data_IF_476443132254
#
_entry.id   IF_476443132254
#
_cell.length_a   1.000
_cell.length_b   1.000
_cell.length_c   1.000
_cell.angle_alpha   90.00
_cell.angle_beta   90.00
_cell.angle_gamma   90.00
#
_symmetry.space_group_name_H-M   'P 1'
#
loop_
_entity.id
_entity.type
_entity.pdbx_description
1 polymer ?
#
# COMPACT_ATOMS: atom_id res chain seq x y z
N UNK A 1 -9.77 8.91 29.76
CA UNK A 1 -10.47 8.92 28.62
C UNK A 1 -9.21 10.09 27.93
N UNK A 2 -8.24 10.11 27.09
CA UNK A 2 -7.95 11.24 26.18
C UNK A 2 -8.23 11.09 24.71
N UNK A 3 -8.70 12.18 24.12
CA UNK A 3 -8.63 12.44 22.88
C UNK A 3 -7.72 13.13 21.94
N UNK A 4 -7.54 12.74 20.81
CA UNK A 4 -6.65 13.55 20.10
C UNK A 4 -6.87 14.00 18.61
N UNK A 5 -6.81 14.57 18.22
CA UNK A 5 -7.43 15.26 16.85
C UNK A 5 -6.39 15.83 15.95
N UNK A 6 -6.71 15.03 14.52
CA UNK A 6 -5.69 15.39 13.67
C UNK A 6 -6.04 16.17 12.97
N UNK A 7 -4.88 17.62 12.92
CA UNK A 7 -4.94 19.08 12.27
C UNK A 7 -5.59 19.17 10.94
N UNK A 8 -5.39 18.13 9.61
CA UNK A 8 -5.79 18.38 8.50
C UNK A 8 -6.45 17.59 8.22
N UNK A 9 -7.17 16.37 8.41
CA UNK A 9 -7.84 15.50 8.33
C UNK A 9 -9.48 15.88 8.85
N UNK A 10 -8.88 16.00 10.48
CA UNK A 10 -9.92 16.71 11.38
C UNK A 10 -10.70 14.94 12.13
N UNK A 11 -9.31 14.16 11.82
CA UNK A 11 -9.88 12.43 12.40
C UNK A 11 -9.65 12.31 13.67
N UNK A 12 -10.77 12.10 14.70
CA UNK A 12 -10.27 11.69 15.96
C UNK A 12 -10.26 10.85 16.74
N UNK A 13 -9.35 10.02 17.44
CA UNK A 13 -8.57 8.75 17.73
C UNK A 13 -9.03 9.05 19.73
N UNK A 14 -9.93 8.69 20.41
CA UNK A 14 -9.76 8.06 21.60
C UNK A 14 -9.26 7.30 22.29
N UNK A 15 -8.14 6.99 23.13
CA UNK A 15 -7.56 6.24 24.17
C UNK A 15 -8.13 6.03 25.64
N UNK A 16 -8.71 5.23 25.55
CA UNK A 16 -9.47 4.99 26.83
C UNK A 16 -8.72 3.76 27.60
N UNK A 17 -7.99 4.16 28.85
CA UNK A 17 -6.89 3.25 29.91
C UNK A 17 -7.74 2.96 31.18
N UNK A 18 -7.64 1.74 31.45
CA UNK A 18 -7.93 1.55 32.85
C UNK A 18 -6.55 0.39 33.66
N UNK A 19 -6.36 0.69 34.73
CA UNK A 19 -5.46 -0.10 35.68
C UNK A 19 -6.08 -0.92 36.42
N UNK A 20 -5.32 -1.89 36.65
CA UNK A 20 -6.03 -3.05 37.40
C UNK A 20 -4.79 -3.87 38.30
N UNK A 21 -4.85 -3.57 39.56
CA UNK A 21 -3.45 -3.72 40.87
C UNK A 21 -4.65 -5.51 41.21
N UNK A 22 -3.75 -6.46 41.26
CA UNK A 22 -3.78 -7.66 42.20
C UNK A 22 -4.28 -7.55 43.47
N UNK A 23 -3.40 -6.30 44.46
CA UNK A 23 -3.25 -6.29 45.56
C UNK A 23 -4.13 -4.50 45.87
N UNK A 24 -4.79 -4.43 46.60
CA UNK A 24 -5.14 -2.80 47.30
C UNK A 24 -3.79 -1.93 47.15
N UNK A 25 -4.41 -0.98 46.34
CA UNK A 25 -3.16 0.28 45.88
C UNK A 25 -3.78 1.44 45.72
N UNK A 26 -3.21 2.44 46.25
CA UNK A 26 -3.48 4.08 45.96
C UNK A 26 -3.13 4.44 44.56
N UNK A 27 -4.59 4.83 43.45
CA UNK A 27 -4.43 5.23 42.15
C UNK A 27 -4.36 6.82 41.90
N UNK A 28 -3.37 7.21 41.76
CA UNK A 28 -3.52 9.18 41.59
C UNK A 28 -2.74 9.17 40.31
N UNK A 29 -4.01 9.70 39.76
CA UNK A 29 -3.94 10.60 38.21
C UNK A 29 -3.45 11.72 38.53
N UNK A 30 -2.54 12.41 38.04
CA UNK A 30 -2.10 13.56 37.16
C UNK A 30 -2.32 13.97 35.61
N UNK A 31 -2.70 15.05 35.24
CA UNK A 31 -3.06 15.58 34.30
C UNK A 31 -1.86 16.58 34.17
N UNK A 32 -1.02 16.75 32.81
CA UNK A 32 0.04 18.16 32.74
C UNK A 32 0.13 18.01 30.92
N UNK A 33 -0.51 19.17 30.53
CA UNK A 33 -0.44 19.13 29.03
C UNK A 33 -1.42 18.29 28.53
N UNK A 34 -0.81 17.75 27.89
CA UNK A 34 -1.39 16.49 26.81
C UNK A 34 -0.76 15.03 27.46
N UNK A 35 -0.08 15.10 28.98
CA UNK A 35 -0.17 14.17 29.32
C UNK A 35 -0.48 13.38 30.46
N UNK A 36 -0.90 12.19 30.23
CA UNK A 36 -2.25 11.73 31.86
C UNK A 36 -1.00 10.48 32.39
N UNK A 37 -0.65 10.79 33.82
CA UNK A 37 0.09 10.02 34.39
C UNK A 37 -0.81 8.93 35.89
N UNK A 38 -0.56 8.25 35.66
CA UNK A 38 -0.97 7.52 36.99
C UNK A 38 0.26 7.11 38.23
N UNK A 39 0.28 7.41 38.94
CA UNK A 39 0.82 6.95 40.41
C UNK A 39 0.15 5.86 41.15
N UNK A 40 0.76 5.06 41.09
CA UNK A 40 0.23 3.47 41.93
C UNK A 40 1.16 3.27 42.73
N UNK A 41 0.70 3.06 44.02
CA UNK A 41 1.53 3.13 45.11
C UNK A 41 0.95 1.78 45.69
N UNK A 42 1.45 0.50 45.95
CA UNK A 42 1.16 -0.14 46.43
C UNK A 42 2.70 -1.00 47.85
N UNK A 43 2.02 -1.50 48.77
CA UNK A 43 2.64 -2.58 49.57
C UNK A 43 2.83 -4.27 49.43
N UNK A 44 3.77 -4.54 49.31
CA UNK A 44 4.33 -5.69 48.83
C UNK A 44 5.59 -6.37 50.17
N UNK A 45 5.25 -7.84 50.43
CA UNK A 45 5.91 -8.41 51.40
C UNK A 45 6.88 -9.14 50.87
N UNK A 46 7.83 -9.43 51.01
CA UNK A 46 9.18 -10.23 50.54
C UNK A 46 8.85 -11.68 50.31
N UNK A 47 8.87 -11.39 48.80
CA UNK A 47 8.66 -13.35 48.43
C UNK A 47 7.10 -13.04 48.04
N UNK A 48 6.42 -11.96 47.96
CA UNK A 48 4.90 -11.83 47.38
C UNK A 48 5.46 -10.94 45.93
N UNK A 49 4.60 -11.27 44.94
CA UNK A 49 4.46 -10.67 44.15
C UNK A 49 2.92 -9.55 43.46
N UNK A 50 2.93 -8.80 43.05
CA UNK A 50 1.67 -7.72 42.59
C UNK A 50 2.29 -7.88 40.85
N UNK A 51 0.55 -7.94 40.32
CA UNK A 51 0.34 -7.91 38.82
C UNK A 51 -0.35 -6.32 38.95
N UNK A 52 0.21 -5.62 37.91
CA UNK A 52 -0.46 -4.67 36.85
C UNK A 52 -0.81 -4.47 35.95
N UNK A 53 -2.13 -4.87 35.83
CA UNK A 53 -3.31 -5.26 34.69
C UNK A 53 -3.71 -3.48 33.71
N UNK A 54 -2.65 -3.27 32.63
CA UNK A 54 -3.20 -2.25 32.13
C UNK A 54 -4.12 -2.78 31.04
N UNK A 55 -5.19 -2.17 30.99
CA UNK A 55 -6.22 -1.91 29.69
C UNK A 55 -6.25 -0.64 28.29
N UNK A 56 -6.12 -1.36 27.42
CA UNK A 56 -5.96 0.20 26.81
C UNK A 56 -7.12 -0.37 25.45
N UNK A 57 -8.32 1.24 24.75
CA UNK A 57 -8.51 0.82 24.32
C UNK A 57 -8.47 1.82 23.22
N UNK A 58 -8.29 1.63 21.93
CA UNK A 58 -8.41 3.12 21.17
C UNK A 58 -9.55 2.68 19.96
N UNK A 59 -10.23 4.13 19.87
CA UNK A 59 -11.41 4.20 19.01
C UNK A 59 -11.26 5.26 17.98
N UNK A 60 -12.21 5.53 16.55
CA UNK A 60 -11.62 6.73 16.12
C UNK A 60 -13.20 7.10 15.08
N UNK A 61 -13.28 8.15 14.94
CA UNK A 61 -14.04 8.89 13.95
C UNK A 61 -14.82 8.11 12.65
N UNK A 62 -13.71 7.52 11.81
CA UNK A 62 -13.75 6.28 11.18
C UNK A 62 -14.75 5.16 10.73
N UNK A 63 -14.79 4.75 12.20
CA UNK A 63 -15.53 3.61 12.57
C UNK A 63 -16.64 3.92 13.75
N UNK A 64 -16.82 5.14 14.31
CA UNK A 64 -17.56 5.88 15.18
C UNK A 64 -18.20 6.67 14.77
N UNK A 65 -18.65 6.95 15.30
CA UNK A 65 -19.22 8.65 15.77
C UNK A 65 -19.08 9.11 17.05
N UNK A 66 -19.05 8.38 17.75
CA UNK A 66 -19.12 9.08 19.24
C UNK A 66 -17.96 7.87 19.62
N UNK A 67 -16.67 8.29 19.35
CA UNK A 67 -15.31 7.63 19.80
C UNK A 67 -14.76 7.37 21.46
N UNK A 68 -15.55 8.16 22.04
CA UNK A 68 -15.48 8.34 23.53
C UNK A 68 -16.84 7.18 24.18
N UNK A 69 -17.53 6.78 23.95
CA UNK A 69 -18.89 6.30 23.50
C UNK A 69 -18.61 5.11 23.39
N UNK A 70 -18.23 4.68 22.66
CA UNK A 70 -17.52 3.34 22.03
C UNK A 70 -16.21 3.01 22.60
N UNK A 71 -15.30 3.66 23.18
CA UNK A 71 -13.84 3.58 23.95
C UNK A 71 -14.86 2.96 25.01
N UNK A 72 -16.04 3.32 25.74
CA UNK A 72 -16.61 3.19 27.13
C UNK A 72 -16.90 1.55 27.26
N UNK A 73 -17.73 1.33 26.36
CA UNK A 73 -18.47 0.22 25.98
C UNK A 73 -17.61 -0.92 25.81
N UNK A 74 -16.58 -0.65 24.49
CA UNK A 74 -15.53 -1.68 24.26
C UNK A 74 -14.46 -1.83 25.74
N UNK A 75 -14.23 -0.87 26.54
CA UNK A 75 -13.63 -0.95 27.84
C UNK A 75 -14.63 -2.04 28.82
N UNK A 76 -15.88 -1.75 29.01
CA UNK A 76 -16.70 -2.36 29.49
C UNK A 76 -16.72 -3.72 28.85
N UNK A 77 -17.01 -4.33 28.14
CA UNK A 77 -16.92 -5.97 27.54
C UNK A 77 -15.56 -6.23 27.76
N UNK A 78 -14.57 -5.29 27.85
CA UNK A 78 -13.09 -5.93 27.84
C UNK A 78 -12.53 -6.39 29.35
N UNK A 79 -13.46 -5.86 30.27
CA UNK A 79 -13.22 -6.17 31.84
C UNK A 79 -14.61 -7.10 32.16
N UNK A 80 -15.46 -7.60 31.36
CA UNK A 80 -15.71 -8.70 31.37
C UNK A 80 -15.25 -10.17 31.17
N UNK A 81 -14.34 -10.00 30.45
CA UNK A 81 -13.53 -11.07 29.97
C UNK A 81 -12.35 -11.20 30.93
N UNK A 82 -12.21 -12.28 31.03
CA UNK A 82 -11.32 -13.06 32.36
C UNK A 82 -9.69 -12.99 31.17
N UNK A 83 -8.36 -11.97 32.37
CA UNK A 83 -7.48 -11.97 30.89
C UNK A 83 -6.49 -13.37 30.73
N UNK A 84 -7.22 -14.45 31.37
CA UNK A 84 -6.40 -15.92 30.91
C UNK A 84 -7.27 -15.86 29.58
N UNK A 85 -8.57 -15.80 28.90
CA UNK A 85 -9.53 -15.90 27.63
C UNK A 85 -8.90 -14.83 27.17
N UNK A 86 -8.40 -13.89 27.25
CA UNK A 86 -7.65 -13.06 26.11
C UNK A 86 -6.37 -13.32 25.46
N UNK A 87 -5.46 -14.49 26.61
CA UNK A 87 -4.44 -15.20 25.78
C UNK A 87 -5.14 -16.51 25.10
N UNK A 88 -6.04 -16.85 25.58
CA UNK A 88 -6.80 -17.79 24.72
C UNK A 88 -7.08 -17.83 23.38
N UNK A 89 -7.50 -16.66 23.10
CA UNK A 89 -8.04 -16.31 22.18
C UNK A 89 -6.95 -15.79 20.78
N UNK A 90 -6.03 -14.83 21.79
CA UNK A 90 -4.44 -14.52 20.94
C UNK A 90 -4.05 -15.76 20.52
N UNK A 91 -4.06 -16.90 21.19
CA UNK A 91 -2.90 -18.28 20.81
C UNK A 91 -4.03 -18.44 20.10
N UNK A 92 -5.30 -18.88 19.93
CA UNK A 92 -6.03 -19.40 19.29
C UNK A 92 -6.12 -18.64 17.61
N UNK A 93 -6.03 -17.58 17.54
CA UNK A 93 -5.76 -16.73 16.59
C UNK A 93 -4.73 -16.78 15.59
N UNK A 94 -3.66 -16.71 16.33
CA UNK A 94 -2.37 -16.99 16.15
C UNK A 94 -1.78 -18.60 15.74
N UNK A 95 -2.50 -19.60 16.09
CA UNK A 95 -2.37 -21.08 15.63
C UNK A 95 -2.93 -21.34 14.00
N UNK A 96 -4.08 -20.24 14.38
CA UNK A 96 -4.69 -20.14 12.35
C UNK A 96 -3.97 -19.81 11.53
N UNK A 97 -3.16 -18.71 12.24
CA UNK A 97 -2.81 -17.79 11.11
C UNK A 97 -1.42 -18.86 10.98
N UNK A 98 -0.38 -19.18 12.06
CA UNK A 98 1.00 -20.24 11.46
C UNK A 98 0.41 -21.53 10.88
N UNK A 99 -1.18 -22.23 10.98
CA UNK A 99 -1.29 -22.76 9.94
C UNK A 99 -1.39 -22.78 8.55
N UNK A 100 -1.31 -21.56 8.12
CA UNK A 100 -1.88 -20.82 6.96
C UNK A 100 -0.29 -20.51 6.15
N UNK A 101 0.65 -19.90 7.30
CA UNK A 101 1.65 -19.08 6.67
C UNK A 101 2.63 -19.01 7.50
N UNK A 102 3.06 -20.43 7.91
CA UNK A 102 4.30 -20.70 8.54
C UNK A 102 5.43 -21.00 7.41
N UNK A 103 6.56 -21.03 8.10
CA UNK A 103 7.55 -21.57 6.84
C UNK A 103 8.68 -22.45 7.66
N UNK A 104 8.86 -23.51 6.81
CA UNK A 104 9.89 -24.59 7.29
C UNK A 104 11.25 -24.09 6.50
N UNK A 105 11.96 -23.60 7.59
CA UNK A 105 13.59 -23.82 6.60
C UNK A 105 14.71 -24.06 7.24
N UNK A 106 15.05 -25.72 6.65
CA UNK A 106 16.25 -26.39 6.93
C UNK A 106 18.12 -25.54 7.04
N UNK A 107 18.07 -26.24 8.11
CA UNK A 107 19.67 -25.36 8.75
C UNK A 107 19.85 -24.56 8.41
N UNK A 108 18.85 -23.03 8.86
CA UNK A 108 19.12 -21.81 9.50
C UNK A 108 18.22 -21.50 10.29
N UNK A 109 18.29 -21.67 11.59
CA UNK A 109 17.11 -21.47 12.46
C UNK A 109 17.34 -19.95 12.93
N UNK A 110 18.26 -19.29 12.69
CA UNK A 110 18.63 -17.64 12.69
C UNK A 110 17.47 -17.07 11.47
N UNK A 111 17.29 -17.79 10.40
CA UNK A 111 17.11 -17.18 9.45
C UNK A 111 15.52 -17.53 9.52
N UNK A 112 14.92 -18.80 10.21
CA UNK A 112 13.39 -19.44 10.28
C UNK A 112 13.27 -18.74 11.29
N UNK A 113 13.54 -18.28 12.66
CA UNK A 113 12.80 -17.16 13.56
C UNK A 113 12.90 -15.74 13.10
N UNK A 114 13.88 -15.44 12.26
CA UNK A 114 13.55 -13.73 11.62
C UNK A 114 12.80 -13.72 10.70
N UNK A 115 12.74 -14.81 9.63
CA UNK A 115 11.27 -15.32 8.64
C UNK A 115 9.69 -14.95 9.77
N UNK A 116 9.69 -15.60 10.86
CA UNK A 116 8.51 -15.57 11.85
C UNK A 116 8.19 -14.36 12.28
N UNK A 117 9.55 -14.07 12.70
CA UNK A 117 9.34 -13.03 13.14
C UNK A 117 8.58 -11.21 12.63
N UNK A 118 9.32 -11.57 11.36
CA UNK A 118 8.32 -10.61 10.50
C UNK A 118 7.02 -10.70 9.76
N UNK A 119 7.23 -11.75 9.60
CA UNK A 119 5.89 -12.50 9.40
C UNK A 119 4.67 -12.05 10.51
N UNK A 120 4.87 -12.36 11.93
CA UNK A 120 4.12 -12.21 12.86
C UNK A 120 4.17 -10.48 13.36
N UNK A 121 4.86 -9.70 12.74
CA UNK A 121 5.30 -8.11 13.13
C UNK A 121 3.98 -7.83 11.83
N UNK A 122 4.02 -8.21 10.17
CA UNK A 122 2.86 -7.87 8.91
C UNK A 122 1.76 -8.43 9.56
N UNK A 123 1.46 -9.74 10.39
CA UNK A 123 -0.11 -9.73 10.54
C UNK A 123 -0.92 -9.07 11.60
N UNK A 124 0.51 -8.43 12.44
CA UNK A 124 -0.06 -7.48 13.45
C UNK A 124 -0.60 -5.85 12.80
N UNK A 125 0.67 -5.95 11.80
CA UNK A 125 -0.20 -4.43 11.25
C UNK A 125 -1.11 -4.29 10.22
N UNK A 126 -1.66 -5.86 9.54
CA UNK A 126 -2.44 -5.60 8.43
C UNK A 126 -3.55 -4.99 9.26
N UNK A 127 -4.61 -4.18 8.29
CA UNK A 127 -5.93 -3.70 8.70
C UNK A 127 -6.79 -5.19 8.65
N UNK A 128 -7.98 -5.02 9.16
CA UNK A 128 -9.46 -6.15 9.36
C UNK A 128 -10.32 -5.36 9.00
N UNK A 129 -10.49 -4.08 8.89
CA UNK A 129 -11.56 -3.67 8.16
C UNK A 129 -11.39 -2.83 6.68
N UNK A 130 -12.05 -1.98 6.17
CA UNK A 130 -12.32 -1.50 5.31
C UNK A 130 -11.81 0.00 5.82
N UNK A 131 -11.66 0.80 6.52
CA UNK A 131 -10.44 1.78 7.19
C UNK A 131 -9.24 1.46 7.53
N UNK A 132 -8.65 0.47 7.37
CA UNK A 132 -7.55 -0.01 7.64
C UNK A 132 -6.46 -0.54 6.61
N UNK A 133 -5.32 -0.05 6.32
CA UNK A 133 -4.57 -0.52 5.80
C UNK A 133 -2.65 -1.01 6.48
N UNK A 134 -2.21 -1.00 5.92
CA UNK A 134 -0.47 -1.67 6.55
C UNK A 134 0.28 -0.14 6.61
N UNK A 135 0.15 0.63 7.69
CA UNK A 135 1.36 1.35 8.04
C UNK A 135 2.79 0.86 7.50
N UNK A 136 3.91 2.24 6.73
CA UNK A 136 5.13 1.95 6.05
C UNK A 136 6.15 1.44 7.20
N UNK A 137 5.61 1.44 8.30
CA UNK A 137 6.84 0.96 9.39
C UNK A 137 5.98 0.21 10.51
N UNK A 138 4.65 -0.63 10.16
CA UNK A 138 4.04 -1.32 10.69
C UNK A 138 3.34 -0.90 12.13
N UNK A 139 3.42 -1.08 13.31
CA UNK A 139 3.01 -0.90 14.42
C UNK A 139 4.17 -0.09 15.41
N UNK A 140 5.91 -0.69 15.12
CA UNK A 140 6.48 -0.03 16.19
C UNK A 140 7.38 0.66 15.48
N UNK A 141 7.01 1.48 14.11
CA UNK A 141 8.14 2.48 14.06
C UNK A 141 6.86 3.69 13.90
N UNK A 142 7.83 4.68 14.00
CA UNK A 142 7.22 6.35 14.18
C UNK A 142 7.58 6.85 12.61
N UNK A 143 8.27 5.99 11.45
CA UNK A 143 8.89 6.95 10.51
C UNK A 143 7.31 6.82 9.51
N UNK A 144 7.29 7.69 8.72
CA UNK A 144 6.25 7.90 7.76
C UNK A 144 4.89 8.44 8.72
N UNK A 145 4.61 8.54 10.01
CA UNK A 145 3.63 8.86 11.05
C UNK A 145 2.56 8.19 10.62
N UNK A 146 2.63 6.74 10.34
CA UNK A 146 1.85 5.76 9.87
C UNK A 146 0.59 6.11 9.09
N UNK A 147 1.28 6.55 7.65
CA UNK A 147 0.75 6.75 6.56
C UNK A 147 0.89 5.63 5.87
N UNK A 148 -0.19 5.42 4.70
CA UNK A 148 0.04 4.27 3.92
C UNK A 148 0.65 4.47 2.26
N UNK A 149 1.29 3.60 1.92
CA UNK A 149 1.81 3.52 0.46
C UNK A 149 1.56 2.39 -0.38
N UNK A 150 1.89 2.46 -1.93
CA UNK A 150 1.96 1.21 -2.41
C UNK A 150 2.89 0.22 -2.63
N UNK A 151 3.36 0.06 -0.91
CA UNK A 151 4.14 -0.88 -0.71
C UNK A 151 3.14 -1.84 0.16
N UNK A 152 1.90 -1.68 0.51
CA UNK A 152 1.05 -3.02 0.63
C UNK A 152 0.58 -3.52 -0.16
N UNK A 153 0.39 -3.20 -1.60
CA UNK A 153 -0.16 -3.57 -2.54
C UNK A 153 0.77 -4.63 -3.74
N UNK A 154 2.11 -3.80 -3.55
CA UNK A 154 3.04 -4.47 -4.04
C UNK A 154 4.04 -5.61 -3.96
N UNK A 155 4.30 -5.32 -2.35
CA UNK A 155 4.91 -5.97 -1.21
C UNK A 155 4.62 -6.58 0.11
N UNK A 156 3.44 -6.49 0.34
CA UNK A 156 3.06 -6.84 1.19
C UNK A 156 1.29 -7.99 1.14
N UNK A 157 0.66 -7.32 0.43
CA UNK A 157 -0.69 -8.28 0.36
C UNK A 157 -0.42 -9.52 -1.12
N UNK A 158 0.39 -9.35 -1.67
CA UNK A 158 0.83 -11.26 -2.16
C UNK A 158 1.12 -11.87 -1.10
N UNK A 159 1.86 -11.50 -0.09
CA UNK A 159 1.75 -12.56 1.09
C UNK A 159 0.04 -13.62 1.63
N UNK A 160 -0.44 -12.52 1.57
CA UNK A 160 -1.86 -12.51 2.36
C UNK A 160 -2.70 -12.85 1.16
N UNK A 161 -2.72 -12.37 0.44
CA UNK A 161 -3.34 -13.19 -0.97
C UNK A 161 -3.15 -14.47 -1.11
N UNK A 162 -2.48 -15.36 -0.79
CA UNK A 162 -1.86 -16.27 -0.95
C UNK A 162 -2.05 -17.35 0.38
N UNK A 163 -2.44 -16.64 1.70
CA UNK A 163 -2.43 -17.34 2.84
C UNK A 163 -3.55 -16.92 3.57
N UNK A 164 -3.93 -15.41 3.46
CA UNK A 164 -4.86 -15.25 3.82
C UNK A 164 -6.12 -13.84 3.17
N UNK A 165 -6.86 -14.87 2.42
CA UNK A 165 -7.17 -13.90 1.43
C UNK A 165 -8.54 -13.00 1.95
N UNK A 166 -8.76 -13.09 3.11
CA UNK A 166 -9.79 -12.45 3.71
C UNK A 166 -9.52 -11.18 4.10
N UNK A 167 -7.88 -10.80 4.64
CA UNK A 167 -7.08 -9.70 5.12
C UNK A 167 -6.73 -8.80 3.73
N UNK A 168 -6.49 -9.93 2.78
CA UNK A 168 -6.18 -9.12 0.99
C UNK A 168 -7.36 -8.32 0.52
N UNK A 169 -8.62 -9.33 0.84
CA UNK A 169 -10.04 -8.46 0.72
C UNK A 169 -10.31 -7.19 1.49
N UNK A 170 -9.85 -7.27 2.84
CA UNK A 170 -9.86 -6.29 3.69
C UNK A 170 -9.07 -5.31 3.50
N UNK A 171 -7.45 -4.90 3.05
CA UNK A 171 -6.92 -3.97 1.88
C UNK A 171 -7.30 -3.32 0.89
N UNK A 172 -7.92 -4.28 -0.30
CA UNK A 172 -8.62 -3.76 -0.93
C UNK A 172 -9.64 -3.04 -1.33
N UNK A 173 -10.60 -3.69 -0.11
CA UNK A 173 -11.64 -2.60 0.86
C UNK A 173 -11.87 -1.22 1.07
N UNK A 174 -10.38 -1.20 1.52
CA UNK A 174 -9.96 0.53 2.01
C UNK A 174 -9.94 1.07 0.69
N UNK A 175 -9.41 0.36 -0.09
CA UNK A 175 -8.61 1.30 -1.51
C UNK A 175 -10.50 1.58 -2.31
N UNK A 176 -11.38 0.74 -2.45
CA UNK A 176 -12.17 0.58 -2.75
C UNK A 176 -13.06 1.73 -1.71
N UNK A 177 -13.02 1.97 -0.43
CA UNK A 177 -13.45 3.04 0.63
C UNK A 177 -13.14 4.35 0.02
N UNK A 178 -11.75 4.64 -0.01
CA UNK A 178 -11.01 5.94 -0.74
C UNK A 178 -11.10 6.11 -2.40
N UNK A 179 -11.88 5.27 -3.14
CA UNK A 179 -11.76 5.43 -4.64
C UNK A 179 -12.79 6.75 -4.54
N UNK A 180 -13.76 7.39 -3.69
CA UNK A 180 -14.14 8.96 -4.31
C UNK A 180 -12.83 9.59 -4.15
N UNK A 181 -12.25 9.83 -2.92
CA UNK A 181 -11.31 10.90 -2.63
C UNK A 181 -10.17 10.53 -3.71
N UNK A 182 -10.27 9.30 -4.36
CA UNK A 182 -8.88 9.19 -5.82
C UNK A 182 -9.66 9.93 -6.96
N UNK A 183 -10.92 9.88 -7.21
CA UNK A 183 -11.43 10.86 -7.92
C UNK A 183 -11.49 12.31 -8.00
N UNK A 184 -11.42 12.66 -6.58
CA UNK A 184 -10.96 13.87 -6.68
C UNK A 184 -10.05 14.30 -6.29
N UNK A 185 -9.21 13.46 -6.39
CA UNK A 185 -7.43 13.66 -6.54
C UNK A 185 -7.54 13.61 -8.05
N UNK A 186 -7.56 13.35 -9.11
CA UNK A 186 -7.47 13.76 -10.19
C UNK A 186 -8.27 14.78 -10.97
N UNK A 187 -9.72 15.25 -10.48
CA UNK A 187 -9.78 16.56 -10.91
C UNK A 187 -8.72 17.52 -10.25
N UNK A 188 -8.46 17.12 -9.00
CA UNK A 188 -7.42 18.47 -8.19
C UNK A 188 -6.07 18.52 -9.15
N UNK A 189 -5.49 17.68 -9.96
CA UNK A 189 -4.73 17.18 -10.90
C UNK A 189 -5.12 17.57 -12.28
N UNK A 190 -6.34 18.33 -12.62
CA UNK A 190 -6.84 18.45 -13.89
C UNK A 190 -7.35 17.17 -14.79
N UNK A 191 -7.12 16.07 -14.53
CA UNK A 191 -7.94 15.03 -15.40
C UNK A 191 -9.65 15.26 -15.30
N UNK A 192 -10.39 14.67 -16.36
CA UNK A 192 -11.50 14.89 -16.64
C UNK A 192 -12.17 13.55 -16.01
N UNK A 193 -11.34 12.26 -16.38
CA UNK A 193 -12.24 11.07 -15.82
C UNK A 193 -11.03 10.21 -15.09
N UNK A 194 -11.63 9.08 -14.34
CA UNK A 194 -11.21 7.91 -13.80
C UNK A 194 -10.70 8.49 -11.98
N UNK A 195 -9.69 8.10 -11.17
CA UNK A 195 -9.14 7.84 -9.91
C UNK A 195 -7.89 7.97 -10.19
N UNK A 196 -6.87 8.57 -9.35
CA UNK A 196 -6.33 8.84 -9.06
C UNK A 196 -5.36 8.64 -7.70
N UNK A 197 -5.10 7.49 -7.32
CA UNK A 197 -4.82 6.94 -5.84
C UNK A 197 -3.71 7.76 -5.73
N UNK A 198 -3.37 8.12 -3.83
CA UNK A 198 -2.19 8.83 -3.62
C UNK A 198 -1.30 8.24 -3.73
N UNK A 199 -0.07 8.83 -3.76
CA UNK A 199 1.25 8.35 -3.16
C UNK A 199 1.38 7.90 -1.71
N UNK A 200 0.93 9.03 -0.61
CA UNK A 200 0.77 8.91 0.76
C UNK A 200 -0.15 9.74 1.21
N UNK A 201 -0.85 8.55 2.00
CA UNK A 201 -2.50 9.14 2.28
C UNK A 201 -2.71 8.01 3.91
N UNK A 202 -3.40 8.86 4.74
CA UNK A 202 -4.08 8.14 5.69
C UNK A 202 -5.71 7.72 4.86
N UNK A 203 -6.55 8.82 4.94
CA UNK A 203 -8.21 9.23 4.43
C UNK A 203 -8.49 9.26 2.50
N UNK A 204 -7.09 8.97 1.90
CA UNK A 204 -7.56 8.83 0.88
C UNK A 204 -7.02 10.27 0.17
N UNK A 205 -6.83 11.04 0.86
CA UNK A 205 -6.25 12.72 0.38
C UNK A 205 -4.47 12.75 0.01
N UNK A 206 -3.95 13.09 -0.93
CA UNK A 206 -2.57 12.74 -0.98
C UNK A 206 -1.81 13.81 0.01
N UNK A 207 -0.86 13.30 0.72
CA UNK A 207 0.12 14.28 1.88
C UNK A 207 1.25 13.91 1.12
N UNK A 208 1.82 14.23 -0.10
CA UNK A 208 3.32 13.99 -0.18
C UNK A 208 3.47 15.30 -0.43
N UNK A 209 4.09 15.66 0.40
CA UNK A 209 5.65 17.24 0.72
C UNK A 209 6.20 17.85 -0.92
N UNK A 210 6.53 16.42 -2.14
CA UNK A 210 7.36 16.96 -2.87
C UNK A 210 6.71 16.59 -4.52
N UNK A 211 6.06 16.97 -5.18
CA UNK A 211 5.22 16.62 -6.01
C UNK A 211 5.65 16.14 -6.93
N UNK A 212 7.13 15.90 -7.52
CA UNK A 212 8.23 15.35 -8.56
C UNK A 212 8.22 14.02 -8.44
N UNK A 213 8.65 13.11 -6.68
CA UNK A 213 9.11 12.11 -6.40
C UNK A 213 7.52 11.97 -5.03
N UNK A 214 6.29 12.27 -5.50
CA UNK A 214 5.01 12.10 -4.63
C UNK A 214 4.26 11.83 -5.76
N UNK A 215 2.95 12.71 -5.84
CA UNK A 215 1.87 13.02 -6.44
C UNK A 215 2.03 12.51 -8.24
N UNK A 216 2.81 12.72 -8.67
CA UNK A 216 3.95 12.58 -10.06
C UNK A 216 3.85 11.04 -9.91
N UNK A 217 3.84 9.89 -9.00
CA UNK A 217 4.15 9.14 -8.98
C UNK A 217 2.57 8.26 -9.67
N UNK A 218 2.16 8.45 -11.35
CA UNK A 218 0.64 7.57 -11.35
C UNK A 218 0.66 6.30 -11.50
N UNK A 219 1.92 5.55 -11.12
CA UNK A 219 1.51 4.34 -11.61
C UNK A 219 1.46 3.21 -10.18
N UNK A 220 0.74 4.23 -9.01
CA UNK A 220 -0.06 3.94 -7.94
C UNK A 220 -1.28 3.22 -8.24
N UNK A 221 -1.92 3.98 -9.32
CA UNK A 221 -3.23 3.41 -10.04
C UNK A 221 -3.04 1.85 -10.62
N UNK A 222 -1.73 1.63 -11.28
CA UNK A 222 -1.47 0.10 -11.72
C UNK A 222 -1.52 -0.68 -10.91
N UNK A 223 -0.47 -0.84 -9.74
CA UNK A 223 -0.37 -1.05 -8.32
C UNK A 223 -1.37 -1.84 -7.51
N UNK A 224 -2.55 -0.69 -7.73
CA UNK A 224 -3.52 -0.89 -6.68
C UNK A 224 -4.84 -1.88 -7.69
N UNK A 225 -4.88 -1.66 -9.17
CA UNK A 225 -5.53 -2.20 -9.62
C UNK A 225 -4.63 -3.84 -9.57
N UNK A 226 -3.07 -4.08 -9.93
CA UNK A 226 -2.55 -5.66 -10.15
C UNK A 226 -2.96 -6.44 -8.45
N UNK A 227 -3.11 -5.80 -7.65
CA UNK A 227 -3.69 -6.51 -6.21
C UNK A 227 -5.05 -6.68 -6.17
N UNK A 228 -5.67 -6.13 -7.18
CA UNK A 228 -7.45 -6.53 -7.05
C UNK A 228 -7.31 -7.75 -8.41
N UNK A 229 -6.26 -7.71 -9.33
CA UNK A 229 -6.12 -8.62 -10.29
C UNK A 229 -5.78 -9.87 -9.76
N UNK A 230 -4.08 -9.52 -8.85
CA UNK A 230 -3.71 -10.85 -8.32
C UNK A 230 -5.04 -11.66 -7.03
N UNK A 231 -5.63 -10.76 -6.11
CA UNK A 231 -6.75 -11.39 -5.27
C UNK A 231 -7.99 -12.40 -6.40
N UNK A 232 -7.95 -11.70 -7.48
CA UNK A 232 -9.09 -12.15 -8.03
C UNK A 232 -8.59 -13.75 -8.86
N UNK A 233 -7.41 -13.46 -9.57
CA UNK A 233 -6.59 -15.13 -9.41
C UNK A 233 -6.25 -15.89 -8.54
N UNK A 234 -6.24 -15.77 -7.55
CA UNK A 234 -6.21 -16.61 -6.59
C UNK A 234 -7.04 -17.16 -5.58
N UNK A 235 -8.43 -16.57 -6.31
CA UNK A 235 -9.57 -16.76 -5.18
C UNK A 235 -10.78 -17.19 -6.26
N UNK A 236 -10.37 -16.31 -7.51
CA UNK A 236 -11.83 -16.79 -8.60
C UNK A 236 -13.42 -15.84 -8.08
N UNK A 237 -12.84 -15.06 -6.86
CA UNK A 237 -14.58 -14.26 -6.05
C UNK A 237 -14.74 -13.23 -7.25
N UNK A 238 -15.57 -13.84 -7.90
CA UNK A 238 -16.40 -13.01 -9.22
C UNK A 238 -17.26 -12.29 -8.80
N UNK A 239 -18.17 -12.03 -7.27
CA UNK A 239 -18.96 -11.44 -6.69
C UNK A 239 -18.16 -10.61 -6.79
N UNK A 240 -17.40 -10.29 -5.65
CA UNK A 240 -16.16 -9.18 -5.20
C UNK A 240 -15.89 -8.32 -5.79
N UNK A 241 -15.01 -9.23 -7.48
CA UNK A 241 -14.75 -7.95 -8.52
C UNK A 241 -16.27 -7.37 -9.15
N UNK A 242 -17.08 -7.95 -9.11
CA UNK A 242 -18.20 -7.05 -9.82
C UNK A 242 -19.03 -6.24 -8.48
N UNK A 243 -19.05 -6.39 -7.30
CA UNK A 243 -19.49 -5.53 -6.35
C UNK A 243 -18.23 -3.95 -5.93
N UNK A 244 -16.81 -4.51 -6.21
CA UNK A 244 -16.37 -3.30 -6.08
C UNK A 244 -14.84 -3.53 -6.93
N UNK A 245 -14.25 -4.65 -6.99
CA UNK A 245 -12.95 -4.73 -7.58
C UNK A 245 -12.96 -4.09 -9.03
N UNK A 246 -13.78 -4.35 -9.97
CA UNK A 246 -14.38 -4.16 -10.99
C UNK A 246 -14.19 -2.50 -11.27
N UNK A 247 -15.16 -1.92 -10.18
CA UNK A 247 -15.14 -0.40 -10.55
C UNK A 247 -13.54 0.13 -10.22
N UNK A 248 -12.55 -0.08 -9.17
CA UNK A 248 -11.16 -0.02 -9.15
C UNK A 248 -10.92 0.17 -10.45
N UNK A 249 -10.70 -1.07 -11.22
CA UNK A 249 -10.00 -1.33 -12.44
C UNK A 249 -10.75 -0.54 -13.16
N UNK A 250 -11.95 -0.24 -13.85
CA UNK A 250 -12.48 0.61 -14.32
C UNK A 250 -11.89 2.28 -14.06
N UNK A 251 -12.00 2.31 -12.86
CA UNK A 251 -11.64 3.73 -12.91
C UNK A 251 -10.19 4.88 -13.16
N UNK A 252 -9.08 3.30 -12.50
CA UNK A 252 -7.50 3.73 -12.69
C UNK A 252 -7.98 3.50 -14.23
N UNK A 253 -8.26 2.68 -14.77
CA UNK A 253 -8.13 2.70 -16.62
C UNK A 253 -8.70 3.85 -17.25
N UNK A 254 -9.71 4.22 -16.75
CA UNK A 254 -10.09 5.80 -17.05
C UNK A 254 -8.57 7.01 -17.08
N UNK A 255 -8.09 6.90 -15.92
CA UNK A 255 -7.09 7.51 -15.76
C UNK A 255 -6.19 7.50 -16.80
N UNK A 256 -5.43 6.47 -17.02
CA UNK A 256 -4.50 6.19 -17.55
C UNK A 256 -5.00 6.70 -19.52
N UNK A 257 -6.40 6.21 -19.62
CA UNK A 257 -6.96 7.17 -21.21
C UNK A 257 -6.89 8.88 -20.67
N UNK A 258 -6.49 9.23 -19.81
CA UNK A 258 -6.67 10.95 -19.82
C UNK A 258 -4.95 11.48 -19.51
N UNK A 259 -4.42 10.32 -18.54
CA UNK A 259 -2.83 10.97 -18.72
C UNK A 259 -2.10 10.59 -20.46
N UNK A 260 -2.24 9.29 -20.86
CA UNK A 260 -1.69 8.91 -21.85
C UNK A 260 -2.04 9.84 -23.52
N UNK A 261 -1.44 9.70 -24.23
CA UNK A 261 -2.40 9.83 -25.78
C UNK A 261 -1.52 9.37 -26.95
N UNK A 262 -2.14 9.22 -27.96
CA UNK A 262 -1.58 8.54 -29.12
C UNK A 262 -0.77 9.20 -30.14
N UNK A 263 0.16 8.98 -30.22
CA UNK A 263 1.54 9.06 -31.11
C UNK A 263 2.16 8.45 -32.18
N UNK A 264 1.65 8.45 -33.29
CA UNK A 264 2.31 7.94 -34.79
C UNK A 264 2.28 6.43 -34.27
N UNK A 265 0.65 5.97 -34.18
CA UNK A 265 0.77 4.68 -33.60
C UNK A 265 1.30 3.83 -32.18
N UNK A 266 1.62 4.48 -31.16
CA UNK A 266 2.06 4.63 -29.89
C UNK A 266 0.74 4.83 -29.37
N UNK A 267 0.69 4.69 -28.22
CA UNK A 267 0.25 5.17 -26.34
C UNK A 267 1.10 5.25 -25.37
N UNK A 268 1.44 6.48 -25.27
CA UNK A 268 2.31 7.45 -24.61
C UNK A 268 1.87 7.69 -23.64
N UNK A 269 2.73 7.63 -22.30
CA UNK A 269 2.74 8.31 -21.03
C UNK A 269 3.99 9.33 -20.49
N UNK A 270 3.72 10.45 -20.78
CA UNK A 270 4.32 11.40 -20.33
C UNK A 270 4.31 12.01 -19.09
N UNK A 271 5.76 12.66 -18.55
CA UNK A 271 5.51 13.62 -17.53
C UNK A 271 4.81 12.64 -16.37
N UNK A 272 5.59 11.57 -16.32
CA UNK A 272 5.78 10.93 -14.68
C UNK A 272 6.82 10.08 -14.05
N UNK A 273 6.84 9.87 -12.99
CA UNK A 273 7.66 9.56 -12.07
C UNK A 273 7.25 8.29 -11.59
N UNK A 274 7.98 7.38 -11.89
CA UNK A 274 8.22 5.82 -11.70
C UNK A 274 9.27 5.35 -10.30
N UNK A 275 9.02 4.23 -9.49
CA UNK A 275 9.33 3.59 -8.29
C UNK A 275 9.96 4.65 -8.14
N UNK A 276 11.36 4.49 -8.83
CA UNK A 276 12.78 5.62 -8.62
C UNK A 276 12.39 6.89 -8.35
N UNK A 277 12.43 7.45 -7.33
CA UNK A 277 12.63 8.45 -6.96
C UNK A 277 14.24 9.51 -7.20
N UNK A 278 15.38 8.71 -7.87
CA UNK A 278 16.11 9.48 -8.52
C UNK A 278 15.96 9.73 -9.86
N UNK A 279 14.98 9.27 -10.01
CA UNK A 279 14.40 10.23 -11.37
C UNK A 279 13.15 10.81 -11.42
N UNK A 280 12.97 11.70 -11.63
CA UNK A 280 11.23 12.18 -11.42
C UNK A 280 11.34 12.88 -13.01
N UNK A 281 9.68 13.15 -13.13
CA UNK A 281 9.45 14.09 -14.43
C UNK A 281 9.64 13.40 -15.66
N UNK A 282 9.63 11.96 -16.25
CA UNK A 282 10.47 12.11 -16.84
C UNK A 282 9.11 11.12 -18.02
N UNK A 283 9.34 10.58 -19.29
CA UNK A 283 8.33 10.49 -20.46
C UNK A 283 8.77 9.11 -20.51
N UNK A 284 7.34 8.29 -20.73
CA UNK A 284 7.48 6.70 -20.99
C UNK A 284 8.62 5.96 -19.88
N UNK A 285 8.46 6.10 -18.56
CA UNK A 285 9.00 5.46 -17.21
C UNK A 285 8.37 3.47 -17.90
N UNK A 286 9.34 2.87 -18.29
CA UNK A 286 9.03 1.38 -18.26
C UNK A 286 7.64 1.05 -17.36
N UNK A 287 8.09 1.12 -16.18
CA UNK A 287 7.38 0.59 -14.71
C UNK A 287 5.76 1.47 -15.32
N UNK A 288 5.70 2.66 -15.14
CA UNK A 288 4.55 2.98 -15.82
C UNK A 288 3.55 2.18 -16.55
N UNK A 289 4.19 2.80 -17.51
CA UNK A 289 3.56 1.83 -18.89
C UNK A 289 3.16 0.54 -19.48
N UNK A 290 3.98 -0.46 -18.48
CA UNK A 290 4.19 -1.91 -18.62
C UNK A 290 2.67 -2.26 -17.23
N UNK A 291 2.29 -1.06 -16.27
CA UNK A 291 1.65 -1.31 -15.47
C UNK A 291 0.17 -1.15 -16.00
N UNK A 292 0.31 0.26 -16.61
CA UNK A 292 -0.69 0.78 -17.18
C UNK A 292 -1.54 -0.33 -18.81
N UNK A 293 -0.58 -0.57 -18.93
CA UNK A 293 -0.81 -1.84 -19.64
C UNK A 293 -1.52 -3.01 -19.49
N UNK A 294 -1.06 -2.95 -18.77
CA UNK A 294 -1.94 -4.48 -17.29
C UNK A 294 -2.42 -3.95 -16.58
N UNK A 295 -3.16 -2.49 -16.54
CA UNK A 295 -4.37 -2.58 -15.65
C UNK A 295 -5.53 -2.23 -17.39
N UNK A 296 -5.05 -1.47 -18.08
CA UNK A 296 -5.77 -1.81 -19.34
C UNK A 296 -6.63 -3.04 -19.98
N UNK A 297 -5.29 -3.77 -20.06
CA UNK A 297 -5.84 -5.49 -20.10
C UNK A 297 -7.14 -6.11 -19.79
N UNK A 298 -6.65 -5.77 -17.81
CA UNK A 298 -7.54 -6.01 -16.90
C UNK A 298 -8.81 -6.07 -17.16
N UNK A 299 -8.79 -4.05 -17.50
CA UNK A 299 -10.10 -3.53 -17.63
C UNK A 299 -11.31 -4.36 -18.69
N UNK A 300 -10.27 -4.93 -19.88
CA UNK A 300 -11.02 -4.98 -21.19
C UNK A 300 -11.05 -6.55 -20.26
N UNK A 301 -10.58 -7.43 -19.81
CA UNK A 301 -10.97 -8.20 -19.59
C UNK A 301 -11.44 -8.48 -18.17
N UNK A 302 -12.04 -8.16 -17.35
CA UNK A 302 -13.50 -7.80 -16.00
C UNK A 302 -14.60 -7.18 -16.57
N UNK A 303 -14.62 -6.65 -17.96
CA UNK A 303 -15.63 -5.96 -18.74
C UNK A 303 -16.14 -7.26 -19.29
N UNK A 304 -15.11 -8.90 -20.29
CA UNK A 304 -15.74 -9.49 -20.86
C UNK A 304 -16.20 -10.71 -20.20
N UNK A 305 -15.37 -11.48 -18.57
CA UNK A 305 -15.75 -12.05 -18.01
C UNK A 305 -17.17 -11.61 -16.99
N UNK A 306 -17.17 -10.32 -16.40
CA UNK A 306 -18.18 -9.92 -15.76
C UNK A 306 -19.43 -10.21 -17.05
N UNK A 307 -19.65 -9.63 -18.21
CA UNK A 307 -20.72 -9.83 -19.12
C UNK A 307 -21.05 -11.32 -19.42
N UNK A 308 -19.41 -12.14 -19.55
CA UNK A 308 -20.18 -13.36 -19.78
C UNK A 308 -20.85 -14.11 -18.46
N UNK A 309 -20.94 -13.66 -17.40
CA UNK A 309 -21.55 -14.28 -16.24
C UNK A 309 -22.57 -13.38 -16.05
N UNK A 310 -23.19 -12.42 -16.77
CA UNK A 310 -24.27 -11.91 -16.93
C UNK A 310 -24.34 -10.54 -14.77
N UNK A 311 -23.09 -10.03 -14.81
CA UNK A 311 -22.85 -9.53 -13.29
C UNK A 311 -22.32 -8.02 -14.05
N UNK A 312 -22.38 -7.96 -15.23
CA UNK A 312 -21.38 -6.64 -15.56
C UNK A 312 -22.54 -5.10 -15.32
N UNK A 313 -23.43 -5.59 -15.49
CA UNK A 313 -24.68 -4.04 -15.66
C UNK A 313 -24.72 -3.45 -14.47
N UNK A 314 -24.79 -4.06 -13.48
CA UNK A 314 -24.69 -3.01 -11.82
C UNK A 314 -23.35 -1.73 -12.13
N UNK A 315 -22.44 -2.66 -12.23
CA UNK A 315 -21.47 -1.89 -12.18
C UNK A 315 -20.59 -0.58 -13.16
N UNK A 316 -21.34 -1.50 -14.26
CA UNK A 316 -21.13 -0.37 -15.86
C UNK A 316 -22.02 0.80 -15.82
N UNK A 317 -23.32 0.31 -15.53
CA UNK A 317 -23.97 1.59 -14.78
C UNK A 317 -24.00 2.52 -14.08
N UNK A 318 -23.68 1.76 -12.87
CA UNK A 318 -23.59 2.91 -12.00
C UNK A 318 -22.36 3.87 -12.21
N UNK A 319 -20.91 3.55 -13.25
CA UNK A 319 -20.05 4.68 -13.10
C UNK A 319 -20.45 4.84 -14.59
N UNK A 320 -21.56 4.60 -15.49
CA UNK A 320 -21.72 5.48 -16.81
C UNK A 320 -20.39 4.41 -17.81
N UNK A 321 -20.08 3.50 -17.72
CA UNK A 321 -19.07 2.52 -18.68
C UNK A 321 -19.62 2.42 -19.54
N UNK A 322 -18.90 2.52 -20.88
CA UNK A 322 -19.42 2.11 -22.16
C UNK A 322 -18.45 1.39 -23.04
N UNK A 323 -19.06 0.42 -23.99
CA UNK A 323 -18.47 -0.22 -24.87
C UNK A 323 -17.08 0.77 -25.58
N UNK A 324 -17.44 1.79 -26.04
CA UNK A 324 -16.50 2.41 -26.85
C UNK A 324 -14.96 2.83 -25.78
N UNK A 325 -15.57 3.19 -24.54
CA UNK A 325 -14.66 3.51 -23.99
C UNK A 325 -13.55 1.91 -23.70
N UNK A 326 -14.46 0.86 -23.74
CA UNK A 326 -13.48 -0.28 -23.46
C UNK A 326 -12.81 -0.52 -24.86
N UNK A 327 -13.25 -0.14 -26.08
CA UNK A 327 -12.75 -0.29 -27.36
C UNK A 327 -11.42 0.71 -27.11
N UNK A 328 -11.63 2.05 -26.48
CA UNK A 328 -10.47 2.41 -26.53
C UNK A 328 -9.02 2.04 -25.09
N UNK A 329 -9.35 1.39 -24.48
CA UNK A 329 -8.51 0.89 -23.29
C UNK A 329 -7.87 -0.17 -24.24
N UNK A 330 -8.90 -1.02 -25.04
CA UNK A 330 -8.10 -2.17 -26.05
C UNK A 330 -7.01 -1.64 -26.40
N UNK A 331 -7.31 -0.32 -27.10
CA UNK A 331 -6.34 0.27 -28.17
C UNK A 331 -5.30 0.74 -27.24
N UNK A 332 -5.32 1.27 -26.76
CA UNK A 332 -4.34 1.66 -25.84
C UNK A 332 -3.29 0.61 -25.12
N UNK A 333 -4.10 -0.14 -24.66
CA UNK A 333 -3.02 -1.31 -24.43
C UNK A 333 -2.70 -2.45 -25.61
N UNK A 334 -2.81 -2.61 -26.42
CA UNK A 334 -2.41 -2.76 -28.01
C UNK A 334 -0.83 -2.02 -28.34
N UNK A 335 -0.97 -0.87 -28.46
CA UNK A 335 -0.48 0.28 -28.64
C UNK A 335 0.34 0.93 -27.94
N UNK A 336 0.10 0.35 -26.54
CA UNK A 336 1.40 0.83 -25.26
C UNK A 336 2.69 0.45 -25.73
N UNK A 337 3.82 1.98 -25.60
CA UNK A 337 4.80 2.03 -26.15
C UNK A 337 5.77 1.47 -24.28
N UNK A 338 6.75 0.34 -24.89
CA UNK A 338 7.47 0.11 -23.77
C UNK A 338 8.60 0.62 -24.16
N UNK A 339 9.52 1.19 -23.80
CA UNK A 339 10.91 1.34 -24.06
C UNK A 339 11.73 0.68 -24.41
N UNK A 340 12.57 -0.16 -25.43
CA UNK A 340 13.47 -0.92 -26.15
C UNK A 340 14.52 -0.38 -26.39
N UNK A 341 16.45 -0.33 -26.31
CA UNK A 341 17.29 -1.00 -26.87
C UNK A 341 17.53 -1.66 -27.99
N UNK A 342 17.30 -1.52 -28.65
CA UNK A 342 17.94 -2.65 -29.71
C UNK A 342 19.34 -2.67 -29.53
N UNK A 343 20.38 -2.07 -29.40
CA UNK A 343 21.79 -1.80 -29.59
C UNK A 343 22.45 -2.78 -28.40
N UNK A 344 21.71 -2.39 -27.22
CA UNK A 344 22.12 -2.92 -25.98
C UNK A 344 20.85 -4.40 -25.74
N UNK A 345 19.89 -4.69 -26.54
CA UNK A 345 19.16 -5.48 -26.10
C UNK A 345 18.53 -5.07 -24.46
N UNK A 346 18.15 -4.37 -23.92
CA UNK A 346 17.73 -3.62 -22.86
C UNK A 346 16.23 -3.13 -22.95
N UNK A 347 15.30 -2.98 -22.49
CA UNK A 347 14.71 -2.02 -21.49
C UNK A 347 15.18 -0.66 -21.21
N UNK A 348 15.11 0.64 -21.65
CA UNK A 348 15.39 1.56 -20.52
C UNK A 348 14.51 2.39 -19.36
N UNK A 349 14.80 2.52 -18.32
CA UNK A 349 13.91 3.17 -17.69
C UNK A 349 12.88 3.89 -17.89
N UNK A 350 13.49 5.08 -18.87
CA UNK A 350 12.56 6.16 -19.52
C UNK A 350 13.24 6.43 -20.57
N UNK A 351 12.77 7.13 -21.84
CA UNK A 351 13.31 7.69 -23.23
C UNK A 351 14.65 8.52 -22.87
N UNK A 352 14.96 9.27 -22.08
CA UNK A 352 16.26 9.78 -21.33
C UNK A 352 16.84 9.15 -21.05
N UNK A 353 17.02 8.30 -19.83
CA UNK A 353 18.06 7.68 -19.27
C UNK A 353 19.45 7.39 -20.00
N UNK A 354 19.18 6.19 -21.20
CA UNK A 354 20.41 6.19 -21.69
C UNK A 354 21.29 7.15 -22.19
N UNK A 355 20.69 8.33 -22.49
CA UNK A 355 20.82 9.88 -22.57
C UNK A 355 21.81 10.49 -21.81
N UNK A 356 22.23 9.87 -20.59
CA UNK A 356 22.64 10.46 -19.75
C UNK A 356 23.91 9.86 -19.05
N UNK A 357 24.83 10.92 -18.60
CA UNK A 357 26.22 10.06 -17.91
C UNK A 357 25.86 8.97 -16.65
N UNK A 358 26.60 8.14 -16.70
CA UNK A 358 27.18 7.68 -15.16
C UNK A 358 27.51 7.90 -14.30
N UNK A 359 26.75 8.26 -13.05
CA UNK A 359 27.39 8.07 -12.05
C UNK A 359 28.14 7.53 -11.61
N UNK A 360 29.26 8.15 -10.86
CA UNK A 360 30.57 7.75 -10.35
C UNK A 360 30.18 6.83 -8.83
N UNK A 361 29.65 5.40 -8.85
CA UNK A 361 29.57 5.13 -7.64
C UNK A 361 30.35 4.72 -6.68
N UNK A 362 31.44 4.72 -7.22
CA UNK A 362 33.20 4.89 -6.73
C UNK A 362 33.75 5.60 -6.18
N UNK A 363 33.63 6.39 -6.52
CA UNK A 363 34.09 8.06 -6.60
C UNK A 363 33.43 8.28 -5.63
N UNK A 364 32.00 8.23 -5.38
CA UNK A 364 31.29 8.50 -3.97
C UNK A 364 31.27 8.26 -2.90
N UNK A 365 31.54 9.27 -1.79
CA UNK A 365 32.07 8.83 -0.44
C UNK A 365 30.62 7.65 0.09
N UNK A 366 31.29 6.98 0.97
CA UNK A 366 30.73 6.05 1.66
C UNK A 366 29.22 6.58 2.58
N UNK A 367 29.38 7.69 3.32
CA UNK A 367 29.01 8.42 3.87
C UNK A 367 28.29 9.54 3.61
N UNK A 368 27.98 9.32 2.01
CA UNK A 368 26.97 10.10 1.15
C UNK A 368 25.75 9.54 0.61
N UNK A 369 25.59 8.23 1.08
CA UNK A 369 24.81 8.01 0.93
C UNK A 369 23.53 7.64 1.69
N UNK A 370 21.65 7.20 1.69
CA UNK A 370 21.65 7.40 0.38
C UNK A 370 21.95 8.66 -0.31
N UNK A 371 21.86 9.00 -1.17
CA UNK A 371 22.41 10.07 -2.24
C UNK A 371 21.51 10.98 -2.52
N UNK A 372 20.13 10.96 -2.00
CA UNK A 372 19.10 12.42 -1.61
C UNK A 372 19.36 13.12 -0.32
N UNK A 373 20.15 11.91 0.50
CA UNK A 373 20.29 13.07 1.47
C UNK A 373 21.74 14.10 1.78
N UNK A 374 22.24 14.08 0.34
CA UNK A 374 23.71 14.64 -0.08
C UNK A 374 23.87 15.87 -0.88
N UNK A 375 22.84 15.38 -1.97
CA UNK A 375 22.75 16.07 -3.27
C UNK A 375 21.48 16.23 -3.29
N UNK A 376 21.74 17.41 -4.12
CA UNK A 376 20.19 18.02 -4.78
C UNK A 376 19.69 17.19 -5.67
N UNK A 377 18.17 17.18 -5.99
CA UNK A 377 17.18 15.92 -6.51
C UNK A 377 17.37 16.36 -8.04
N UNK A 378 17.88 17.97 -8.59
CA UNK A 378 18.21 18.20 -9.80
C UNK A 378 19.40 17.69 -10.27
N UNK A 379 20.36 17.52 -9.89
CA UNK A 379 21.62 17.15 -9.59
C UNK A 379 21.34 15.73 -9.91
N UNK A 380 20.74 15.07 -9.01
CA UNK A 380 20.80 13.31 -9.45
C UNK A 380 20.23 12.92 -10.48
N UNK A 381 19.22 13.47 -11.02
CA UNK A 381 18.38 13.31 -12.42
C UNK A 381 18.94 13.67 -13.46
N UNK A 382 19.93 13.97 -13.60
CA UNK A 382 21.04 14.56 -14.66
C UNK A 382 21.88 13.33 -15.26
N UNK A 383 21.64 12.05 -14.21
CA UNK A 383 22.71 10.80 -14.33
C UNK A 383 21.74 9.49 -14.50
N UNK A 384 22.64 8.61 -15.18
CA UNK A 384 22.16 7.12 -14.87
C UNK A 384 22.68 6.55 -13.67
N UNK A 385 21.95 6.98 -13.12
CA UNK A 385 21.44 5.88 -11.16
C UNK A 385 20.20 6.19 -10.64
N UNK A 386 20.18 4.77 -10.28
CA UNK A 386 18.75 3.81 -9.42
C UNK A 386 19.03 3.78 -8.22
N UNK A 387 18.11 4.49 -7.22
CA UNK A 387 17.81 4.30 -6.09
C UNK A 387 17.32 2.27 -6.06
N UNK A 388 16.58 2.18 -7.05
CA UNK A 388 15.90 0.99 -7.37
C UNK A 388 15.49 1.18 -8.98
N UNK A 389 15.77 0.24 -9.95
CA UNK A 389 15.64 -0.22 -11.14
C UNK A 389 13.96 -0.34 -11.67
N UNK A 390 13.32 0.42 -11.98
CA UNK A 390 12.20 0.50 -12.66
C UNK A 390 12.28 -0.57 -13.63
N UNK A 391 13.05 -0.73 -14.14
CA UNK A 391 13.01 -1.94 -15.35
C UNK A 391 12.66 -3.60 -14.90
N UNK A 392 13.63 -3.32 -13.62
CA UNK A 392 13.67 -4.48 -13.25
C UNK A 392 12.76 -4.94 -12.15
N UNK A 393 12.12 -3.95 -11.54
CA UNK A 393 10.91 -4.46 -11.29
C UNK A 393 9.61 -4.86 -11.93
N UNK A 394 9.69 -3.91 -12.79
CA UNK A 394 8.69 -4.24 -14.08
C UNK A 394 8.62 -5.98 -14.63
N UNK A 395 10.11 -6.04 -14.57
CA UNK A 395 10.24 -7.33 -15.05
C UNK A 395 9.97 -9.01 -14.48
N UNK A 396 9.97 -8.54 -13.24
CA UNK A 396 9.72 -9.32 -12.03
C UNK A 396 8.16 -9.69 -11.76
N UNK A 397 7.62 -8.34 -11.92
CA UNK A 397 6.09 -8.53 -11.88
C UNK A 397 5.37 -8.82 -12.89
N UNK A 398 5.71 -8.33 -14.23
CA UNK A 398 5.14 -8.70 -15.64
C UNK A 398 6.22 -10.05 -16.38
N UNK A 399 6.71 -11.14 -15.69
CA UNK A 399 7.55 -11.75 -15.97
C UNK A 399 7.53 -11.99 -17.92
N UNK A 400 6.11 -12.21 -17.68
CA UNK A 400 5.73 -12.79 -19.34
C UNK A 400 5.37 -11.82 -20.53
N UNK A 401 5.89 -10.69 -20.42
CA UNK A 401 6.03 -9.34 -21.04
C UNK A 401 7.10 -9.34 -21.91
N UNK A 402 8.44 -9.61 -21.72
CA UNK A 402 9.45 -9.82 -22.13
C UNK A 402 10.34 -11.43 -22.15
N UNK A 403 10.92 -11.27 -23.77
CA UNK A 403 12.13 -12.42 -23.48
C UNK A 403 12.76 -12.65 -22.43
N UNK A 404 13.43 -13.98 -22.10
CA UNK A 404 14.13 -14.49 -21.02
C UNK A 404 15.81 -13.48 -21.01
N UNK A 405 16.79 -13.10 -22.52
CA UNK A 405 17.43 -12.56 -22.96
C UNK A 405 17.28 -11.18 -22.74
N UNK A 406 16.42 -10.64 -22.70
CA UNK A 406 16.06 -8.73 -22.68
C UNK A 406 15.80 -8.45 -20.95
N UNK A 407 15.49 -9.73 -20.45
CA UNK A 407 15.53 -9.52 -18.69
C UNK A 407 16.45 -9.84 -18.36
N UNK A 408 17.40 -10.82 -18.79
CA UNK A 408 18.78 -11.08 -18.57
C UNK A 408 19.91 -9.71 -18.49
N UNK A 409 19.85 -9.17 -19.94
CA UNK A 409 20.52 -8.16 -20.51
C UNK A 409 20.56 -6.78 -19.37
N UNK A 410 18.82 -6.47 -19.21
CA UNK A 410 18.48 -5.53 -18.39
C UNK A 410 18.78 -5.54 -16.83
N UNK A 411 18.37 -6.79 -16.08
CA UNK A 411 19.12 -7.26 -14.89
C UNK A 411 20.86 -6.94 -15.07
N UNK A 412 21.19 -7.11 -15.58
CA UNK A 412 23.03 -7.12 -15.75
C UNK A 412 23.24 -5.44 -16.07
N UNK A 413 22.75 -4.67 -16.77
CA UNK A 413 23.27 -3.27 -17.11
C UNK A 413 22.30 -2.45 -15.63
N UNK A 414 21.68 -3.03 -14.73
CA UNK A 414 20.97 -2.31 -14.23
C UNK A 414 21.66 -2.74 -12.44
N UNK A 415 21.97 -3.69 -11.86
CA UNK A 415 23.13 -4.15 -11.03
C UNK A 415 24.55 -3.22 -11.04
#
# INVERSE_FOLDING_TARGET
>A
VLTTDTVSSGLQVCTYVKNVCSVPASMNRIQEGHCVTWNIDCSVSQGQSVTLTKYTVFTDSLRHDDCIQAAKASMEQALCVPLSRWYEYQQDYLKTFWQQSDLDIDGDDALAAAVRYNLYQLIQSAGRDKFGNIAAKGLSGEGYEGHYFWDTEMYMQPFFTLTNPDISRNLIDFRYEILDAARENAKILGHKKGALYPWRTISGKECSGYFPSGSAQYHINGDVAYAVVAYYLATLDLEYIASKGAEIVFETARLWMDTGNFHKGRFLINDVTGPDEYTCIVNNNYYTNANAQYNLHWAVRFWEILNEAGLLEPVAEKIGLTQDEINGFKKAEEQMYLPYDEELGINPQDDSFLQKEKWDIKATPKDHFPLLLHYHPLYIYRYQVCKQADTVLAHFIFEDAQDLETIRKSFAYYE
#
